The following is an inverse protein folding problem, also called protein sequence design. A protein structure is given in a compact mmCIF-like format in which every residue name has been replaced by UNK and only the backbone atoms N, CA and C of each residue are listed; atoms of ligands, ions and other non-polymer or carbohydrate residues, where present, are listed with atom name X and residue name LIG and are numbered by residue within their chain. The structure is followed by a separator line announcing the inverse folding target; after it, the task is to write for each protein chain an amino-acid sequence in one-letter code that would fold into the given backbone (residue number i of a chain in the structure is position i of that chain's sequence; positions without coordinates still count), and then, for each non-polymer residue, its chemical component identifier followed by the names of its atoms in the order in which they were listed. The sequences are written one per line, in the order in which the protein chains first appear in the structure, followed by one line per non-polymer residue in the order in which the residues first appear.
data_IF_827528162540
#
_entry.id   IF_827528162540
#
_cell.length_a   1.000
_cell.length_b   1.000
_cell.length_c   1.000
_cell.angle_alpha   90.00
_cell.angle_beta   90.00
_cell.angle_gamma   90.00
#
_symmetry.space_group_name_H-M   'P 1'
#
loop_
_entity.id
_entity.type
_entity.pdbx_description
1 polymer ?
#
# COMPACT_ATOMS: atom_id res chain seq x y z
N UNK A 1 -25.21 -2.24 -2.16
CA UNK A 1 -24.88 -2.03 -1.11
C UNK A 1 -23.49 -1.85 -0.83
N UNK A 2 -23.10 -2.91 -1.14
CA UNK A 2 -21.12 -2.93 -0.59
C UNK A 2 -20.37 -2.43 -1.20
N UNK A 3 -21.10 -2.16 -2.53
CA UNK A 3 -20.39 -1.15 -3.52
C UNK A 3 -20.24 0.22 -3.18
N UNK A 4 -21.32 0.59 -2.64
CA UNK A 4 -21.74 1.92 -2.19
C UNK A 4 -21.08 2.29 -1.09
N UNK A 5 -20.86 1.16 0.07
CA UNK A 5 -20.20 1.62 1.43
C UNK A 5 -18.86 1.32 1.03
N UNK A 6 -18.31 0.56 0.26
CA UNK A 6 -16.95 0.24 -0.57
C UNK A 6 -16.47 1.87 -0.92
N UNK A 7 -17.25 2.56 -1.65
CA UNK A 7 -16.80 3.68 -2.46
C UNK A 7 -16.65 5.18 -1.95
N UNK A 8 -17.12 4.75 -0.50
CA UNK A 8 -17.28 6.22 0.22
C UNK A 8 -16.39 5.58 1.57
N UNK A 9 -16.00 4.35 1.89
CA UNK A 9 -14.62 4.25 2.76
C UNK A 9 -13.74 3.66 2.08
N UNK A 10 -12.94 4.30 1.39
CA UNK A 10 -11.69 3.55 0.96
C UNK A 10 -10.97 2.90 1.76
N UNK A 11 -10.11 1.81 1.56
CA UNK A 11 -9.42 0.87 2.16
C UNK A 11 -8.02 1.01 1.86
N UNK A 12 -6.96 1.41 2.87
CA UNK A 12 -5.67 1.24 2.93
C UNK A 12 -4.95 0.64 3.86
N UNK A 13 -3.79 0.10 3.54
CA UNK A 13 -3.22 -1.16 3.90
C UNK A 13 -1.94 -0.23 4.31
N UNK A 14 -1.56 -0.56 5.30
CA UNK A 14 -0.17 -0.19 5.47
C UNK A 14 1.14 -1.13 5.97
N UNK A 15 2.04 -1.69 5.23
CA UNK A 15 2.49 -3.10 5.36
C UNK A 15 4.50 -2.30 5.93
N UNK A 16 4.69 -2.61 7.34
CA UNK A 16 6.11 -2.05 8.06
C UNK A 16 6.14 -2.64 8.97
N UNK A 17 7.02 -3.46 8.95
CA UNK A 17 7.67 -4.00 10.35
C UNK A 17 8.17 -3.43 11.67
N UNK A 18 8.83 -1.53 11.41
CA UNK A 18 8.55 -1.02 12.28
C UNK A 18 7.86 -0.07 13.14
N UNK A 19 7.11 -0.77 14.24
CA UNK A 19 5.94 -0.72 14.74
C UNK A 19 5.94 0.73 15.07
N UNK A 20 6.91 2.09 15.12
CA UNK A 20 6.70 3.32 15.63
C UNK A 20 6.63 3.94 13.92
N UNK A 21 7.24 3.54 12.66
CA UNK A 21 7.04 4.01 12.04
C UNK A 21 5.16 3.80 10.95
N UNK A 22 5.09 2.51 11.28
CA UNK A 22 3.67 1.95 10.71
C UNK A 22 3.10 2.73 11.49
N UNK A 23 2.56 2.84 12.98
CA UNK A 23 1.41 3.89 13.37
C UNK A 23 1.76 4.70 13.02
N UNK A 24 2.79 5.23 12.93
CA UNK A 24 2.82 6.90 12.55
C UNK A 24 2.03 6.93 11.17
N UNK A 25 2.20 5.90 9.90
CA UNK A 25 2.01 6.30 8.37
C UNK A 25 0.67 6.30 8.96
N UNK A 26 0.13 5.34 9.27
CA UNK A 26 -1.10 4.88 9.90
C UNK A 26 -2.06 6.34 10.22
N UNK A 27 -1.73 6.57 11.42
CA UNK A 27 -2.46 7.79 12.17
C UNK A 27 -2.41 8.82 10.92
N UNK A 28 -1.22 9.23 9.93
CA UNK A 28 -1.36 10.37 9.38
C UNK A 28 -2.20 10.11 8.44
N UNK A 29 -2.18 8.71 7.74
CA UNK A 29 -3.40 8.55 6.55
C UNK A 29 -4.71 8.82 7.34
N UNK A 30 -4.98 8.55 7.76
CA UNK A 30 -6.56 8.64 8.47
C UNK A 30 -6.78 10.24 8.70
N UNK A 31 -5.60 10.57 9.38
CA UNK A 31 -5.65 12.67 9.46
C UNK A 31 -5.98 13.22 7.79
N UNK A 32 -5.31 12.67 7.03
CA UNK A 32 -5.42 13.07 5.47
C UNK A 32 -6.47 12.82 4.76
N UNK A 33 -6.87 11.80 5.09
CA UNK A 33 -7.90 10.64 4.29
C UNK A 33 -9.19 10.13 5.27
N UNK A 34 -9.60 11.39 5.71
CA UNK A 34 -10.72 11.08 6.72
C UNK A 34 -12.15 10.54 6.29
N UNK A 35 -12.04 9.30 6.72
CA UNK A 35 -13.48 8.28 6.43
C UNK A 35 -13.07 7.62 6.08
N UNK A 36 -11.43 6.81 5.43
CA UNK A 36 -11.26 6.12 5.12
C UNK A 36 -10.75 4.74 6.31
N UNK A 37 -10.63 3.77 5.62
CA UNK A 37 -10.34 2.76 6.75
C UNK A 37 -9.11 2.43 6.45
N UNK A 38 -8.29 2.83 7.60
CA UNK A 38 -6.61 2.39 7.34
C UNK A 38 -6.31 1.28 8.62
N UNK A 39 -5.66 0.53 7.90
CA UNK A 39 -4.92 -0.24 8.84
C UNK A 39 -3.43 -0.53 8.65
N UNK A 40 -2.64 -1.19 10.11
CA UNK A 40 -1.65 -1.75 9.71
C UNK A 40 -0.96 -3.12 9.70
N UNK A 41 -0.25 -3.88 8.94
CA UNK A 41 0.36 -4.90 9.63
C UNK A 41 1.92 -4.96 9.09
N UNK A 42 2.65 -6.19 9.77
CA UNK A 42 3.74 -5.80 9.86
C UNK A 42 4.55 -7.10 9.29
N UNK A 43 3.74 -7.94 8.42
CA UNK A 43 4.72 -8.86 7.40
C UNK A 43 4.35 -9.07 6.80
N UNK A 44 4.63 -9.32 5.26
CA UNK A 44 4.07 -9.62 3.92
C UNK A 44 3.39 -10.87 4.20
N UNK A 45 2.84 -12.06 4.90
CA UNK A 45 2.35 -13.03 4.92
C UNK A 45 0.98 -12.70 5.81
N UNK A 46 0.81 -11.58 6.51
CA UNK A 46 -0.14 -10.77 7.24
C UNK A 46 -1.00 -9.75 6.30
N UNK A 47 0.05 -9.52 4.93
CA UNK A 47 -0.51 -8.66 4.27
C UNK A 47 -1.55 -9.08 3.59
N UNK A 48 -0.96 -10.32 2.82
CA UNK A 48 -1.32 -11.09 1.72
C UNK A 48 -2.87 -11.65 2.63
N UNK A 49 -2.79 -12.04 4.10
CA UNK A 49 -3.94 -13.24 4.60
C UNK A 49 -5.16 -11.64 4.60
N UNK A 50 -4.53 -10.61 5.28
CA UNK A 50 -5.47 -9.11 5.02
C UNK A 50 -6.19 -9.57 3.22
N UNK A 51 -5.71 -9.17 2.04
CA UNK A 51 -5.95 -8.55 1.64
C UNK A 51 -7.04 -9.78 0.99
N UNK A 52 -6.96 -11.16 1.14
CA UNK A 52 -7.58 -11.88 0.75
C UNK A 52 -9.11 -11.93 1.20
N UNK A 53 -8.79 -11.31 2.71
CA UNK A 53 -10.14 -10.77 2.95
C UNK A 53 -11.19 -9.72 3.03
N UNK A 54 -10.01 -8.77 3.06
CA UNK A 54 -10.51 -7.28 3.12
C UNK A 54 -10.29 -6.00 2.05
N UNK A 55 -9.73 -7.08 1.12
CA UNK A 55 -9.69 -6.34 -0.83
C UNK A 55 -9.14 -4.64 -0.32
N UNK A 56 -7.96 -4.60 0.13
CA UNK A 56 -8.14 -3.14 0.42
C UNK A 56 -7.80 -1.95 -1.48
N UNK A 57 -7.85 -1.05 -1.14
CA UNK A 57 -7.76 -0.22 -2.54
C UNK A 57 -6.46 0.31 -2.82
N UNK A 58 -5.99 0.40 -1.14
CA UNK A 58 -4.33 0.56 -2.17
C UNK A 58 -3.42 -0.19 -0.63
N UNK A 59 -2.26 -0.62 -0.93
CA UNK A 59 -1.56 -1.08 -0.02
C UNK A 59 -0.27 -0.41 -0.37
N UNK A 60 0.51 0.29 1.30
CA UNK A 60 1.85 1.10 1.12
C UNK A 60 2.69 0.07 1.22
N UNK A 61 3.66 -0.70 0.87
CA UNK A 61 4.61 -2.00 0.96
C UNK A 61 5.93 -1.82 1.58
N UNK A 62 6.27 -1.93 2.29
CA UNK A 62 7.99 -1.64 2.84
C UNK A 62 8.56 -3.08 1.82
N UNK A 63 9.25 -3.13 1.29
CA UNK A 63 10.38 -3.67 0.24
C UNK A 63 10.98 -4.59 1.22
N UNK A 64 11.61 -3.76 2.35
CA UNK A 64 12.68 -4.50 2.77
C UNK A 64 11.69 -5.07 4.41
N UNK A 65 11.25 -5.94 4.11
CA UNK A 65 10.04 -7.06 5.14
C UNK A 65 11.28 -8.18 5.96
N UNK A 66 10.72 -8.86 7.05
CA UNK A 66 11.02 -10.34 7.47
C UNK A 66 9.39 -11.45 6.92
N UNK A 67 10.73 -12.40 6.31
CA UNK A 67 10.30 -13.37 5.99
C UNK A 67 9.83 -12.75 4.45
N UNK A 68 8.56 -13.22 3.33
CA UNK A 68 8.78 -12.90 2.69
C UNK A 68 9.05 -11.37 2.42
N UNK A 69 10.21 -10.99 1.32
CA UNK A 69 10.06 -9.52 1.01
C UNK A 69 8.50 -9.14 0.55
N UNK A 70 9.22 -7.17 0.17
CA UNK A 70 7.77 -6.92 0.11
C UNK A 70 7.78 -7.02 -1.47
N UNK A 71 8.60 -7.21 -1.72
CA UNK A 71 8.19 -7.53 -3.71
C UNK A 71 7.70 -8.50 -3.99
N UNK A 72 7.81 -9.68 -3.49
CA UNK A 72 7.26 -10.60 -2.99
C UNK A 72 5.67 -10.97 -2.68
N UNK A 73 5.51 -10.14 -1.66
CA UNK A 73 4.39 -9.64 -1.30
C UNK A 73 3.40 -9.07 -2.01
N UNK A 74 3.78 -8.05 -2.84
CA UNK A 74 3.76 -6.94 -3.72
C UNK A 74 3.13 -7.74 -5.10
N UNK A 75 3.80 -8.88 -5.78
CA UNK A 75 3.97 -9.80 -6.79
C UNK A 75 2.73 -10.48 -6.38
N UNK A 76 2.44 -11.39 -5.33
CA UNK A 76 0.97 -12.37 -5.17
C UNK A 76 0.32 -11.32 -4.85
N UNK A 77 -0.16 -10.15 -4.42
CA UNK A 77 -0.95 -9.33 -3.94
C UNK A 77 -1.67 -9.22 -5.68
N UNK A 78 -0.90 -8.61 -6.50
CA UNK A 78 -1.09 -8.38 -7.58
C UNK A 78 -1.90 -9.47 -8.27
N UNK A 79 -1.23 -10.82 -8.37
CA UNK A 79 -1.89 -12.00 -8.40
C UNK A 79 -3.29 -12.30 -8.55
N UNK A 80 -3.41 -12.05 -7.08
CA UNK A 80 -4.87 -12.43 -6.19
C UNK A 80 -5.63 -11.35 -6.26
N UNK A 81 -5.25 -9.77 -6.35
CA UNK A 81 -6.24 -8.76 -6.51
C UNK A 81 -5.92 -8.07 -7.20
N UNK A 82 -5.89 -7.92 -8.60
CA UNK A 82 -5.53 -7.28 -9.80
C UNK A 82 -5.97 -5.79 -9.36
N UNK A 83 -7.13 -5.08 -8.64
CA UNK A 83 -7.31 -3.94 -8.55
C UNK A 83 -6.97 -3.30 -7.51
N UNK A 84 -6.27 -3.77 -6.30
CA UNK A 84 -5.68 -3.68 -5.87
C UNK A 84 -4.32 -2.62 -6.16
N UNK A 85 -4.21 -1.23 -5.80
CA UNK A 85 -2.88 -0.78 -6.16
C UNK A 85 -1.52 -1.15 -5.19
N UNK A 86 -0.84 -1.37 -5.26
CA UNK A 86 0.58 -1.13 -4.31
C UNK A 86 1.54 -0.35 -4.86
N UNK A 87 1.82 0.41 -3.57
CA UNK A 87 2.79 1.09 -3.55
C UNK A 87 3.85 0.94 -2.91
N UNK A 88 5.24 0.79 -3.77
CA UNK A 88 6.17 0.01 -2.70
C UNK A 88 6.77 1.48 -2.46
N UNK A 89 7.27 1.06 -1.15
CA UNK A 89 8.17 2.01 -0.22
C UNK A 89 9.77 1.55 0.54
N UNK A 90 10.89 2.18 0.07
CA UNK A 90 11.54 1.66 0.38
C UNK A 90 13.11 2.94 1.09
N UNK A 91 13.90 2.21 1.21
CA UNK A 91 14.99 3.29 1.88
C UNK A 91 15.80 3.70 0.88
N UNK A 92 16.04 2.36 -0.20
CA UNK A 92 17.24 2.42 -1.24
C UNK A 92 16.37 2.99 -2.38
N UNK A 93 16.97 4.03 -3.17
CA UNK A 93 16.24 4.71 -4.04
C UNK A 93 17.22 4.21 -5.44
N UNK A 94 16.95 2.94 -6.05
CA UNK A 94 18.32 3.18 -7.26
C UNK A 94 17.46 2.43 -8.27
N UNK A 95 18.13 2.52 -9.60
CA UNK A 95 16.71 1.95 -10.40
C UNK A 95 16.90 0.15 -10.88
N UNK A 96 17.35 -0.07 -9.83
CA UNK A 96 17.68 -1.62 -9.55
C UNK A 96 15.98 -1.86 -8.90
N UNK A 97 15.79 -1.35 -7.75
CA UNK A 97 14.79 -1.55 -7.32
C UNK A 97 13.13 -1.15 -7.66
N UNK A 98 13.65 -0.11 -8.52
CA UNK A 98 12.49 0.60 -9.33
C UNK A 98 12.29 -0.49 -10.16
N UNK A 99 12.99 -1.32 -11.43
CA UNK A 99 12.72 -1.60 -12.21
C UNK A 99 12.20 -3.10 -11.64
N UNK A 100 12.47 -3.73 -10.32
CA UNK A 100 12.17 -4.66 -9.64
C UNK A 100 10.73 -4.67 -9.29
N UNK A 101 10.28 -3.12 -8.30
CA UNK A 101 9.27 -2.94 -8.06
C UNK A 101 7.91 -2.98 -9.45
N UNK A 102 8.17 -2.55 -10.62
CA UNK A 102 7.33 -2.39 -11.91
C UNK A 102 7.15 -3.96 -12.22
N UNK A 103 8.01 -4.55 -11.93
CA UNK A 103 7.72 -5.96 -12.43
C UNK A 103 6.98 -6.65 -11.65
N UNK A 104 7.07 -6.39 -10.15
CA UNK A 104 6.12 -6.76 -8.92
C UNK A 104 4.96 -6.21 -9.29
N UNK A 105 4.26 -5.46 -9.96
CA UNK A 105 3.38 -5.06 -10.56
C UNK A 105 2.77 -3.59 -9.54
N UNK A 106 3.99 -3.09 -9.31
CA UNK A 106 3.41 -2.18 -8.19
C UNK A 106 3.22 -0.79 -9.05
N UNK A 107 1.80 -0.20 -8.33
CA UNK A 107 1.23 0.95 -9.08
C UNK A 107 2.42 2.56 -9.06
N UNK A 108 3.36 2.14 -7.78
CA UNK A 108 3.66 3.37 -7.32
C UNK A 108 5.52 2.97 -6.64
N UNK A 109 6.00 4.10 -6.89
CA UNK A 109 7.47 3.75 -5.98
C UNK A 109 7.85 5.03 -5.04
N UNK A 110 7.94 4.64 -3.89
CA UNK A 110 8.51 5.99 -3.46
C UNK A 110 9.30 5.84 -2.47
N UNK A 111 10.49 6.69 -2.68
CA UNK A 111 11.74 6.94 -1.61
C UNK A 111 10.96 6.69 0.13
N UNK A 112 11.56 6.52 0.63
CA UNK A 112 11.06 7.03 2.21
C UNK A 112 11.36 7.96 2.95
N UNK A 113 12.34 8.56 1.75
CA UNK A 113 13.19 10.11 2.29
C UNK A 113 11.71 11.38 1.78
N UNK A 114 11.31 10.28 0.61
CA UNK A 114 10.15 11.80 0.07
C UNK A 114 8.68 11.25 0.62
N UNK A 115 8.86 10.36 1.26
CA UNK A 115 7.31 10.15 1.61
C UNK A 115 6.40 11.40 2.48
N UNK A 116 6.97 12.41 2.72
CA UNK A 116 6.06 13.43 3.26
C UNK A 116 5.66 14.13 2.19
N UNK A 117 6.53 14.13 0.58
CA UNK A 117 5.86 15.11 -0.31
C UNK A 117 5.25 14.32 -1.20
N UNK A 118 5.62 13.06 -1.24
CA UNK A 118 4.73 11.99 -2.52
C UNK A 118 3.41 11.34 -1.90
N UNK A 119 3.55 10.99 -0.78
CA UNK A 119 2.63 9.83 -0.56
C UNK A 119 1.16 10.47 -0.42
N UNK A 120 0.93 11.40 -0.32
CA UNK A 120 -0.47 12.33 -0.12
C UNK A 120 -0.85 12.35 -1.64
N UNK A 121 -0.47 13.06 -2.33
CA UNK A 121 -0.55 12.94 -3.81
C UNK A 121 -1.14 11.95 -4.41
N UNK A 122 0.54 10.63 -4.16
CA UNK A 122 0.06 9.39 -4.55
C UNK A 122 -1.02 8.19 -4.36
N UNK A 123 -1.60 8.75 -3.13
CA UNK A 123 -2.59 7.77 -2.82
C UNK A 123 -3.70 8.65 -2.78
N UNK A 124 -3.95 10.03 -2.82
CA UNK A 124 -4.97 10.49 -3.85
C UNK A 124 -5.10 10.47 -5.03
N UNK A 125 -4.62 10.17 -6.03
CA UNK A 125 -4.80 9.89 -7.19
C UNK A 125 -4.90 7.97 -7.33
N UNK A 126 -4.54 7.14 -6.34
CA UNK A 126 -4.85 5.87 -6.62
C UNK A 126 -6.44 5.77 -6.67
N UNK A 127 -6.54 6.65 -5.06
CA UNK A 127 -7.88 6.59 -4.92
C UNK A 127 -9.18 6.95 -5.67
N UNK A 128 -8.68 7.91 -6.31
CA UNK A 128 -9.35 8.77 -7.31
C UNK A 128 -9.45 8.16 -8.72
N UNK A 129 -8.49 7.26 -9.17
CA UNK A 129 -8.36 5.89 -10.28
C UNK A 129 -9.33 5.10 -9.91
N UNK A 130 -9.97 4.30 -8.70
CA UNK A 130 -10.50 3.15 -7.99
C UNK A 130 -12.14 3.96 -8.63
N UNK A 131 -12.25 5.18 -8.11
CA UNK A 131 -13.25 5.66 -8.20
C UNK A 131 -14.23 5.38 -9.24
N UNK A 132 -13.45 5.34 -10.29
CA UNK A 132 -14.02 5.81 -12.17
C UNK A 132 -14.11 4.05 -12.59
N UNK A 133 -13.57 3.63 -12.10
CA UNK A 133 -13.91 1.59 -12.59
C UNK A 133 -15.08 1.72 -11.87
#
# INVERSE_FOLDING_TARGET
MNDACHALHPSILVVEDHRSLRTSVVTWLQYRFPGSLVQGVESGEEALAHTRTARPDVVLMDINLPGIDGLEAASRIKAEAPKTAVVMLSTHDTPCHRVAAAKAGASGYISKRDMETLLEATVECLLQSRSRS
#
